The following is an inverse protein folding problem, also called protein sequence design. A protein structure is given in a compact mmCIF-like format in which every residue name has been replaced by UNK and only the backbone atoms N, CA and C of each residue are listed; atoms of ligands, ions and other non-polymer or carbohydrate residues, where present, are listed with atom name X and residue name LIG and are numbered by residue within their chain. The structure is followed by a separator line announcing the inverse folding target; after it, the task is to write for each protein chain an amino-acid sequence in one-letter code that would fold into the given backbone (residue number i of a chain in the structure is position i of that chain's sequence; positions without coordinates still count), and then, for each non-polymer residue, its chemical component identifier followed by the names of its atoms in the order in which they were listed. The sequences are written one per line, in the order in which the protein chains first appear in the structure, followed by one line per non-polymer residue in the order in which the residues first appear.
data_IF_719175114673
#
_entry.id   IF_719175114673
#
_cell.length_a   1.000
_cell.length_b   1.000
_cell.length_c   1.000
_cell.angle_alpha   90.00
_cell.angle_beta   90.00
_cell.angle_gamma   90.00
#
_symmetry.space_group_name_H-M   'P 1'
#
loop_
_entity.id
_entity.type
_entity.pdbx_description
1 polymer ?
#
# COMPACT_ATOMS: atom_id res chain seq x y z
N UNK A 1 3.41 27.38 -15.44
CA UNK A 1 3.22 27.78 -13.94
C UNK A 1 3.54 26.23 -13.30
N UNK A 2 4.96 26.13 -12.45
CA UNK A 2 4.75 24.91 -11.96
C UNK A 2 3.86 24.82 -10.78
N UNK A 3 3.03 23.69 -10.89
CA UNK A 3 2.33 23.13 -9.67
C UNK A 3 3.48 22.88 -8.45
N UNK A 4 3.33 23.38 -7.10
CA UNK A 4 4.28 23.47 -6.37
C UNK A 4 3.29 21.79 -5.43
N UNK A 5 3.32 20.87 -5.37
CA UNK A 5 2.77 20.22 -4.42
C UNK A 5 3.46 20.16 -3.18
N UNK A 6 2.99 20.59 -2.26
CA UNK A 6 3.59 20.01 -1.07
C UNK A 6 3.23 18.82 -0.35
N UNK A 7 4.05 18.02 0.51
CA UNK A 7 4.02 17.02 1.14
C UNK A 7 4.57 16.96 2.57
N UNK A 8 3.29 16.97 3.33
CA UNK A 8 3.85 16.54 4.93
C UNK A 8 4.41 14.87 4.87
N UNK A 9 5.62 14.93 5.77
CA UNK A 9 6.09 13.65 5.87
C UNK A 9 5.88 13.18 7.20
N UNK A 10 4.89 11.85 7.58
CA UNK A 10 4.51 11.72 9.02
C UNK A 10 5.74 10.13 8.73
N UNK A 11 6.49 10.53 9.55
CA UNK A 11 7.34 8.76 10.21
C UNK A 11 6.47 7.87 10.61
N UNK A 12 6.14 7.22 10.04
CA UNK A 12 5.78 5.81 11.29
C UNK A 12 7.10 5.11 11.64
N UNK A 13 7.00 5.07 12.74
CA UNK A 13 8.23 4.32 13.53
C UNK A 13 9.27 3.67 12.86
N UNK A 14 10.39 3.48 12.48
CA UNK A 14 11.34 2.86 11.96
C UNK A 14 11.28 2.17 10.62
N UNK A 15 9.98 1.59 10.30
CA UNK A 15 9.40 0.65 9.16
C UNK A 15 8.80 1.33 7.51
N UNK A 16 8.47 2.60 7.56
CA UNK A 16 8.04 3.13 6.53
C UNK A 16 8.19 4.64 6.84
N UNK A 17 7.62 5.09 5.58
CA UNK A 17 8.16 7.08 5.21
C UNK A 17 6.57 6.96 4.75
N UNK A 18 5.46 8.29 5.26
CA UNK A 18 3.92 8.67 5.10
C UNK A 18 4.22 10.01 4.09
N UNK A 19 4.04 10.60 2.93
CA UNK A 19 3.46 11.78 2.37
C UNK A 19 2.35 11.95 1.94
N UNK A 20 1.95 12.74 3.06
CA UNK A 20 -0.05 12.98 2.83
C UNK A 20 0.76 14.51 1.91
N UNK A 21 -0.48 14.62 1.20
CA UNK A 21 -0.79 15.81 0.34
C UNK A 21 -1.41 16.85 1.02
N UNK A 22 -1.29 18.26 1.14
CA UNK A 22 -1.49 19.33 1.59
C UNK A 22 -1.92 20.26 0.12
N UNK A 23 -2.87 20.90 0.10
CA UNK A 23 -3.12 21.64 -1.07
C UNK A 23 -3.25 23.22 -0.60
N UNK A 24 -2.62 24.49 -1.03
CA UNK A 24 -3.09 25.63 -1.20
C UNK A 24 -4.48 25.92 -1.17
N UNK A 25 -4.90 27.08 -0.92
CA UNK A 25 -6.74 27.65 -1.06
C UNK A 25 -6.26 28.08 -2.20
N UNK A 26 -7.03 27.65 -3.91
CA UNK A 26 -6.83 28.24 -4.84
C UNK A 26 -5.79 27.46 -5.98
N UNK A 27 -5.40 26.09 -5.21
CA UNK A 27 -4.79 25.39 -6.13
C UNK A 27 -5.79 24.15 -6.64
N UNK A 28 -6.81 24.20 -7.81
CA UNK A 28 -7.74 23.77 -7.94
C UNK A 28 -7.12 22.11 -8.53
N UNK A 29 -5.60 21.92 -9.37
CA UNK A 29 -4.77 21.09 -9.77
C UNK A 29 -4.64 20.18 -8.67
N UNK A 30 -4.74 20.65 -7.59
CA UNK A 30 -4.20 19.79 -6.57
C UNK A 30 -5.38 19.25 -6.21
N UNK A 31 -6.82 20.30 -5.88
CA UNK A 31 -7.59 19.59 -4.80
C UNK A 31 -8.21 18.70 -5.89
N UNK A 32 -8.25 18.78 -6.94
CA UNK A 32 -8.50 17.60 -8.07
C UNK A 32 -8.31 16.02 -8.09
N UNK A 33 -7.02 16.25 -7.72
CA UNK A 33 -5.77 15.36 -7.76
C UNK A 33 -6.54 14.42 -6.58
N UNK A 34 -6.94 13.21 -6.36
CA UNK A 34 -7.45 11.94 -5.47
C UNK A 34 -6.36 11.38 -4.70
N UNK A 35 -4.92 11.25 -5.22
CA UNK A 35 -4.30 10.79 -4.48
C UNK A 35 -4.03 11.56 -3.42
N UNK A 36 -4.32 11.03 -1.87
CA UNK A 36 -3.83 11.71 -0.86
C UNK A 36 -2.86 11.85 -0.23
N UNK A 37 -2.55 10.11 -0.46
CA UNK A 37 -0.82 9.23 0.45
C UNK A 37 0.00 9.01 -0.81
N UNK A 38 1.25 8.85 -0.46
CA UNK A 38 2.06 8.21 -1.36
C UNK A 38 3.02 7.80 0.30
N UNK A 39 3.56 6.22 0.21
CA UNK A 39 4.01 5.63 1.54
C UNK A 39 5.15 4.60 0.91
N UNK A 40 6.24 4.27 1.54
CA UNK A 40 6.95 3.80 1.49
C UNK A 40 6.80 2.86 2.51
N UNK A 41 7.06 1.01 1.99
CA UNK A 41 7.14 0.58 3.73
C UNK A 41 8.47 -0.52 3.22
N UNK A 42 9.26 -0.62 4.38
CA UNK A 42 9.92 -1.75 4.04
C UNK A 42 10.40 -2.59 5.14
N UNK A 43 10.10 -3.85 4.57
CA UNK A 43 9.74 -5.08 5.20
C UNK A 43 10.35 -6.21 5.35
N UNK A 44 11.01 -6.54 6.02
CA UNK A 44 12.02 -7.68 6.54
C UNK A 44 10.90 -8.88 6.38
N UNK A 45 11.20 -10.17 5.36
CA UNK A 45 10.46 -11.57 5.67
C UNK A 45 11.69 -12.85 5.76
N UNK A 46 11.80 -13.50 6.34
CA UNK A 46 12.70 -14.99 6.10
C UNK A 46 12.31 -15.44 5.41
N UNK A 47 13.54 -15.87 4.59
CA UNK A 47 13.03 -16.97 3.61
C UNK A 47 12.04 -17.99 4.13
N UNK A 48 10.77 -18.75 3.17
CA UNK A 48 9.83 -19.34 3.56
C UNK A 48 10.13 -20.62 2.29
N UNK A 49 10.24 -21.52 2.42
CA UNK A 49 10.51 -22.75 1.95
C UNK A 49 8.68 -23.35 1.67
N UNK A 50 8.07 -23.10 1.96
CA UNK A 50 6.45 -23.89 2.31
C UNK A 50 5.71 -22.70 3.17
N UNK A 51 4.49 -22.70 2.60
CA UNK A 51 3.45 -21.97 2.59
C UNK A 51 2.18 -23.03 2.21
N UNK A 52 1.35 -23.27 3.73
CA UNK A 52 0.22 -24.06 3.75
C UNK A 52 -0.54 -23.37 3.29
N UNK A 53 -0.97 -22.10 3.62
CA UNK A 53 -2.48 -21.46 3.11
C UNK A 53 -1.24 -19.93 3.01
N UNK A 54 -2.57 -19.33 2.79
CA UNK A 54 -2.11 -17.70 2.14
C UNK A 54 -1.44 -16.76 3.58
N UNK A 55 -0.31 -16.38 3.46
CA UNK A 55 0.16 -15.56 4.66
C UNK A 55 -0.28 -14.03 4.25
N UNK A 56 -0.76 -13.50 5.53
CA UNK A 56 -1.04 -11.97 5.50
C UNK A 56 0.41 -11.28 6.01
N UNK A 57 0.77 -10.18 4.94
CA UNK A 57 2.11 -10.05 5.25
C UNK A 57 1.81 -8.05 5.44
N UNK A 58 0.45 -7.63 5.01
CA UNK A 58 0.31 -6.33 4.98
C UNK A 58 -1.03 -6.29 5.58
N UNK A 59 -1.43 -5.56 6.67
CA UNK A 59 -2.56 -5.10 6.75
C UNK A 59 -2.99 -3.75 6.93
N UNK A 60 -3.63 -3.10 6.40
CA UNK A 60 -3.98 -1.83 5.91
C UNK A 60 -5.69 -1.40 6.79
N UNK A 61 -5.72 -0.35 7.32
CA UNK A 61 -6.95 -0.16 8.05
C UNK A 61 -7.48 1.78 7.94
N UNK A 62 -8.26 1.80 7.02
CA UNK A 62 -8.79 3.48 6.76
C UNK A 62 -9.60 3.82 8.40
N UNK A 63 -8.98 4.36 8.61
CA UNK A 63 -9.46 5.41 9.87
C UNK A 63 -10.65 6.49 9.30
N UNK A 64 -11.57 6.79 9.39
CA UNK A 64 -12.41 7.91 8.74
C UNK A 64 -14.11 7.79 8.01
N UNK A 65 -13.87 6.54 7.29
CA UNK A 65 -15.11 6.37 6.56
C UNK A 65 -15.51 4.87 7.16
N UNK A 66 -16.25 4.97 7.97
CA UNK A 66 -16.38 3.65 9.19
C UNK A 66 -17.93 3.14 8.90
N UNK A 67 -18.55 4.55 8.04
CA UNK A 67 -19.94 4.23 7.60
C UNK A 67 -20.87 3.41 6.49
N UNK A 68 -19.64 3.45 5.62
CA UNK A 68 -19.64 2.79 4.21
C UNK A 68 -18.44 3.16 3.73
N UNK A 69 -17.32 1.86 4.27
CA UNK A 69 -16.11 2.03 3.46
C UNK A 69 -16.18 1.17 1.83
N UNK A 70 -15.99 1.57 0.47
CA UNK A 70 -15.82 1.43 -0.47
C UNK A 70 -14.57 1.46 -0.96
N UNK A 71 -14.05 0.32 -0.35
CA UNK A 71 -12.25 0.02 -0.31
C UNK A 71 -12.30 -0.68 -1.52
N UNK A 72 -11.24 -0.58 -2.41
CA UNK A 72 -10.55 -1.47 -3.35
C UNK A 72 -8.98 -1.32 -3.09
N UNK A 73 -7.68 -2.69 -2.95
CA UNK A 73 -6.66 -2.54 -3.02
C UNK A 73 -6.55 -3.03 -4.33
N UNK A 74 -5.67 -2.82 -5.32
CA UNK A 74 -4.63 -3.32 -6.56
C UNK A 74 -3.38 -3.30 -6.07
N UNK A 75 -3.00 -4.54 -6.38
CA UNK A 75 -1.15 -4.58 -6.88
C UNK A 75 -0.97 -3.82 -8.23
N UNK A 76 -0.63 -2.90 -8.49
CA UNK A 76 -0.33 -1.73 -10.12
C UNK A 76 1.24 -2.60 -10.63
N UNK A 77 2.15 -2.90 -9.40
CA UNK A 77 3.66 -3.24 -10.04
C UNK A 77 4.01 -4.39 -9.07
N UNK A 78 5.01 -4.83 -9.66
CA UNK A 78 5.85 -6.17 -9.18
C UNK A 78 5.52 -6.99 -8.72
N UNK A 79 4.22 -7.58 -9.01
CA UNK A 79 3.51 -9.34 -8.96
C UNK A 79 3.26 -9.75 -10.21
N UNK A 80 4.56 -10.23 -11.27
CA UNK A 80 4.65 -10.92 -12.26
C UNK A 80 4.12 -12.69 -12.02
N UNK A 81 4.96 -12.62 -11.12
CA UNK A 81 4.35 -14.40 -10.34
C UNK A 81 3.47 -14.78 -9.91
N UNK A 82 2.54 -13.56 -9.65
CA UNK A 82 1.50 -14.14 -8.90
C UNK A 82 1.56 -14.53 -7.34
N UNK A 83 2.87 -14.26 -6.87
CA UNK A 83 2.68 -14.53 -5.07
C UNK A 83 2.14 -13.86 -4.60
N UNK A 84 1.38 -12.69 -5.16
CA UNK A 84 0.52 -12.14 -3.55
C UNK A 84 -0.83 -11.88 -4.58
N UNK A 85 -1.32 -11.65 -3.36
CA UNK A 85 -3.05 -10.81 -3.67
C UNK A 85 -3.64 -10.06 -2.80
N UNK A 86 -4.64 -9.69 -2.61
CA UNK A 86 -5.70 -8.75 -1.52
C UNK A 86 -6.33 -8.82 -1.59
N UNK A 87 -6.92 -8.88 -0.55
CA UNK A 87 -8.70 -9.19 -0.13
C UNK A 87 -8.75 -7.62 0.52
N UNK A 88 -10.27 -7.11 0.73
CA UNK A 88 -10.67 -6.68 1.50
C UNK A 88 -12.14 -6.56 1.79
N UNK A 89 -12.11 -5.69 2.89
CA UNK A 89 -13.23 -6.97 4.05
C UNK A 89 -13.76 -5.35 5.19
N UNK A 90 -14.66 -4.95 4.49
CA UNK A 90 -14.81 -3.50 5.53
C UNK A 90 -14.08 -2.63 4.88
N UNK A 91 -14.05 -1.95 5.94
CA UNK A 91 -12.67 -1.10 6.45
C UNK A 91 -11.48 -1.51 6.32
N UNK A 92 -10.71 -2.84 6.31
CA UNK A 92 -9.70 -3.27 6.11
C UNK A 92 -9.34 -4.02 4.87
N UNK A 93 -8.27 -3.70 4.51
CA UNK A 93 -7.56 -4.30 3.66
C UNK A 93 -6.17 -4.82 3.49
N UNK A 94 -5.79 -6.00 3.49
CA UNK A 94 -4.79 -6.70 3.01
C UNK A 94 -3.94 -7.16 2.03
N UNK A 95 -2.77 -7.62 2.18
CA UNK A 95 -1.78 -8.10 0.84
C UNK A 95 -1.33 -9.35 1.86
N UNK A 96 -1.62 -10.51 0.91
CA UNK A 96 -1.25 -11.98 1.97
C UNK A 96 0.00 -12.24 0.21
N UNK A 97 0.62 -13.51 0.67
CA UNK A 97 1.62 -14.05 -0.13
C UNK A 97 1.20 -15.52 -0.26
N UNK A 98 0.74 -15.95 -1.10
CA UNK A 98 0.02 -17.09 -1.70
C UNK A 98 1.50 -18.17 -1.82
N UNK A 99 2.52 -18.33 -1.95
CA UNK A 99 3.64 -19.09 -2.37
C UNK A 99 4.62 -18.62 -1.69
N UNK A 100 5.67 -19.47 -1.74
CA UNK A 100 7.49 -19.44 -1.19
C UNK A 100 8.07 -18.72 -2.27
N UNK A 101 9.15 -17.82 -0.86
CA UNK A 101 9.92 -16.81 -1.49
C UNK A 101 11.80 -17.57 -0.64
N UNK A 102 12.04 -17.88 -1.89
CA UNK A 102 13.46 -17.92 -1.58
C UNK A 102 14.85 -16.55 -1.63
N UNK A 103 14.95 -16.30 -0.28
CA UNK A 103 16.41 -15.03 -0.34
C UNK A 103 17.67 -16.30 -0.72
N UNK A 104 18.59 -14.94 -1.09
CA UNK A 104 18.54 -13.45 -0.64
C UNK A 104 17.81 -12.82 -2.03
N UNK A 105 16.60 -12.04 -1.89
CA UNK A 105 16.37 -11.18 -2.75
C UNK A 105 15.47 -9.78 -2.28
N UNK A 106 15.32 -8.80 -3.22
CA UNK A 106 14.54 -7.38 -2.66
C UNK A 106 13.69 -7.54 -4.17
N UNK A 107 12.05 -7.27 -3.72
CA UNK A 107 11.30 -7.04 -4.29
C UNK A 107 10.34 -5.73 -4.32
N UNK A 108 10.03 -5.00 -5.10
CA UNK A 108 8.81 -3.61 -4.64
C UNK A 108 7.86 -4.23 -5.49
N UNK A 109 6.53 -3.91 -4.74
CA UNK A 109 5.44 -4.16 -4.91
C UNK A 109 5.22 -2.68 -4.89
N UNK A 110 3.85 -2.36 -5.97
CA UNK A 110 3.08 -0.57 -5.80
C UNK A 110 1.60 -1.03 -5.97
N UNK A 111 0.88 -0.74 -4.19
CA UNK A 111 -0.21 -0.79 -4.27
C UNK A 111 -0.80 0.17 -4.17
N UNK A 112 -1.77 0.39 -4.76
CA UNK A 112 -3.20 1.23 -4.48
C UNK A 112 -4.59 1.00 -3.87
N UNK A 113 -4.27 1.71 -2.87
CA UNK A 113 -5.73 1.42 -1.94
C UNK A 113 -6.78 3.03 -3.04
N UNK A 114 -7.67 2.77 -3.35
CA UNK A 114 -9.06 3.23 -3.66
C UNK A 114 -10.29 3.24 -2.85
N UNK A 115 -11.15 4.34 -2.49
CA UNK A 115 -11.58 4.25 -1.61
C UNK A 115 -12.91 5.11 -2.39
N UNK A 116 -13.96 4.90 -2.73
CA UNK A 116 -15.14 5.30 -3.42
C UNK A 116 -16.40 6.04 -2.51
N UNK A 117 -17.30 6.82 -2.98
CA UNK A 117 -18.09 7.29 -2.88
C UNK A 117 -19.29 6.59 -2.34
N UNK A 118 -20.21 6.54 -1.80
CA UNK A 118 -21.42 5.34 -1.83
C UNK A 118 -21.84 5.02 -2.24
N UNK A 119 -22.04 5.48 -3.60
CA UNK A 119 -22.76 4.88 -4.91
C UNK A 119 -21.27 4.08 -5.79
N UNK A 120 -20.38 4.17 -5.22
CA UNK A 120 -19.18 3.05 -5.97
C UNK A 120 -18.28 3.59 -7.11
N UNK A 121 -19.28 4.63 -7.20
CA UNK A 121 -18.80 4.90 -8.54
C UNK A 121 -17.45 6.27 -8.56
N UNK A 122 -17.41 7.15 -7.93
CA UNK A 122 -16.22 8.40 -7.70
C UNK A 122 -15.60 7.66 -6.95
N UNK A 123 -14.45 8.05 -7.20
CA UNK A 123 -12.80 7.77 -6.45
C UNK A 123 -13.15 9.06 -5.01
N UNK A 124 -13.13 8.73 -4.01
CA UNK A 124 -13.52 10.13 -2.96
C UNK A 124 -12.00 10.20 -2.85
N UNK A 125 -10.90 8.94 -2.40
CA UNK A 125 -9.73 9.18 -2.18
C UNK A 125 -8.93 7.99 -2.65
N UNK A 126 -7.41 8.40 -3.00
CA UNK A 126 -6.73 7.47 -3.55
C UNK A 126 -5.09 7.30 -2.38
N UNK A 127 -4.84 6.27 -2.36
CA UNK A 127 -3.79 6.00 -1.16
C UNK A 127 -2.56 5.31 -2.12
N UNK A 128 -1.56 5.53 -2.57
CA UNK A 128 -0.45 4.74 -3.00
C UNK A 128 1.12 4.10 -1.43
N UNK A 129 1.35 2.61 -2.29
CA UNK A 129 1.93 2.19 -1.35
C UNK A 129 3.22 1.40 -1.98
N UNK A 130 4.13 1.91 -1.80
CA UNK A 130 5.34 1.27 -1.92
C UNK A 130 5.84 0.51 -1.19
N UNK A 131 6.03 -1.24 -1.09
CA UNK A 131 6.16 -2.05 -0.33
C UNK A 131 7.47 -2.23 -0.84
N UNK A 132 8.51 -2.32 -0.11
CA UNK A 132 9.83 -3.35 -0.65
C UNK A 132 10.05 -4.24 0.32
N UNK A 133 9.85 -5.55 0.19
CA UNK A 133 10.01 -6.81 1.03
C UNK A 133 11.88 -7.14 0.73
N UNK A 134 12.46 -7.26 1.53
CA UNK A 134 13.91 -7.82 1.74
C UNK A 134 13.89 -8.82 2.28
N UNK A 135 13.73 -10.21 1.74
CA UNK A 135 14.73 -11.74 2.40
C UNK A 135 15.86 -11.49 2.29
N UNK A 136 15.91 -12.02 3.39
CA UNK A 136 17.54 -12.03 4.47
C UNK A 136 17.47 -14.11 3.61
N UNK A 137 18.89 -14.20 3.12
CA UNK A 137 19.16 -15.40 2.93
C UNK A 137 19.32 -16.48 4.10
N UNK A 138 19.21 -17.41 4.00
CA UNK A 138 19.80 -18.74 4.98
C UNK A 138 20.52 -18.31 6.16
N UNK A 139 20.25 -17.87 7.25
CA UNK A 139 21.28 -17.81 8.41
C UNK A 139 22.40 -19.12 8.54
N UNK A 140 23.26 -18.88 8.97
CA UNK A 140 24.24 -19.72 8.08
C UNK A 140 24.62 -20.22 9.69
N UNK A 141 23.84 -20.67 10.62
CA UNK A 141 23.38 -20.90 12.21
C UNK A 141 22.41 -22.26 12.08
#
# INVERSE_FOLDING_TARGET
MRASSFFSLLIADEDGVVCSKFCQSGDLACQLNKTMTVSWQFLPLPSLDFISSPLVILNIRTTGYAFYPNLKLTIQHGNNDRLFDTVVRGDKAVLRLLGPLQGPMERELVLELVNRNFAGTLVASRHISHVTIFLEGPSPF
#
